data_IF_902693843843
#
_entry.id   IF_902693843843
#
_cell.length_a   1.000
_cell.length_b   1.000
_cell.length_c   1.000
_cell.angle_alpha   90.00
_cell.angle_beta   90.00
_cell.angle_gamma   90.00
#
_symmetry.space_group_name_H-M   'P 1'
#
loop_
_entity.id
_entity.type
_entity.pdbx_description
1 polymer ?
#
# COMPACT_ATOMS: atom_id res chain seq x y z
N UNK A 1 -1.32 25.48 11.79
CA UNK A 1 -2.37 25.17 12.41
C UNK A 1 -2.70 24.06 12.22
N UNK A 2 -2.15 22.62 12.97
CA UNK A 2 -2.72 21.36 12.59
C UNK A 2 -3.73 20.73 12.67
N UNK A 3 -5.05 20.81 11.30
CA UNK A 3 -6.08 20.40 11.72
C UNK A 3 -6.01 18.62 12.05
N UNK A 4 -6.98 18.96 13.40
CA UNK A 4 -7.00 17.47 13.80
C UNK A 4 -8.12 16.74 13.05
N UNK A 5 -7.41 15.41 12.22
CA UNK A 5 -8.62 14.96 11.31
C UNK A 5 -9.23 14.06 12.21
N UNK A 6 -11.06 14.12 12.08
CA UNK A 6 -11.86 14.30 12.62
C UNK A 6 -12.20 13.10 11.76
N UNK A 7 -12.64 12.09 10.81
CA UNK A 7 -12.79 11.65 9.96
C UNK A 7 -11.82 10.33 10.20
N UNK A 8 -12.60 9.63 11.14
CA UNK A 8 -11.93 7.89 10.70
C UNK A 8 -12.97 6.95 11.05
N UNK A 9 -13.29 5.93 10.31
CA UNK A 9 -14.40 5.14 9.89
C UNK A 9 -14.17 3.92 10.83
N UNK A 10 -12.75 4.09 11.57
CA UNK A 10 -12.26 2.59 12.13
C UNK A 10 -10.82 2.84 12.54
N UNK A 11 -11.01 2.69 13.73
CA UNK A 11 -9.40 2.20 14.43
C UNK A 11 -9.10 0.32 14.16
N UNK A 12 -8.64 0.32 13.57
CA UNK A 12 -8.42 -1.56 13.11
C UNK A 12 -6.91 -1.63 14.04
N UNK A 13 -7.09 -2.55 14.73
CA UNK A 13 -5.51 -3.58 15.29
C UNK A 13 -5.31 -4.53 14.66
N UNK A 14 -3.62 -4.61 13.82
CA UNK A 14 -3.55 -5.89 13.15
C UNK A 14 -2.53 -6.49 14.25
N UNK A 15 -2.43 -7.85 14.40
CA UNK A 15 -1.26 -8.75 14.92
C UNK A 15 0.05 -8.51 13.93
N UNK A 16 1.43 -7.96 14.67
CA UNK A 16 2.18 -7.85 13.65
C UNK A 16 3.27 -8.30 14.24
N UNK A 17 3.74 -8.91 13.84
CA UNK A 17 5.11 -10.02 14.43
C UNK A 17 4.60 -10.22 16.08
N UNK A 18 3.37 -10.32 16.62
CA UNK A 18 2.79 -10.96 17.89
C UNK A 18 3.09 -9.17 18.78
N UNK A 19 2.92 -8.12 17.96
CA UNK A 19 2.31 -6.98 18.53
C UNK A 19 1.53 -6.32 17.76
N UNK A 20 0.46 -5.78 18.25
CA UNK A 20 -0.93 -4.85 18.33
C UNK A 20 -0.29 -3.55 17.83
N UNK A 21 -0.90 -3.50 16.42
CA UNK A 21 -0.23 -2.37 15.59
C UNK A 21 -2.04 -1.89 15.73
N UNK A 22 -2.19 -0.43 16.47
CA UNK A 22 -3.22 0.56 16.23
C UNK A 22 -3.34 1.25 14.50
N UNK A 23 -4.11 0.98 13.59
CA UNK A 23 -4.14 1.85 12.52
C UNK A 23 -5.22 2.51 12.40
N UNK A 24 -5.09 3.35 11.34
CA UNK A 24 -6.63 4.41 11.12
C UNK A 24 -6.46 4.77 9.35
N UNK A 25 -7.78 5.16 9.22
CA UNK A 25 -7.75 5.50 7.41
C UNK A 25 -8.13 6.65 7.60
N UNK A 26 -7.42 7.31 6.50
CA UNK A 26 -7.98 8.94 6.08
C UNK A 26 -9.53 8.70 5.55
N UNK A 27 -10.22 10.04 5.29
CA UNK A 27 -10.95 10.25 4.60
C UNK A 27 -10.67 9.79 2.96
N UNK A 28 -9.68 9.97 2.69
CA UNK A 28 -9.08 9.60 1.17
C UNK A 28 -8.62 8.29 1.15
N UNK A 29 -8.67 7.32 2.02
CA UNK A 29 -8.27 5.67 2.25
C UNK A 29 -6.91 6.17 2.09
N UNK A 30 -5.66 6.47 2.79
CA UNK A 30 -4.75 6.53 3.21
C UNK A 30 -4.60 6.02 4.44
N UNK A 31 -3.45 5.09 4.33
CA UNK A 31 -3.70 4.22 5.76
C UNK A 31 -2.64 4.89 6.95
N UNK A 32 -2.79 5.24 8.04
CA UNK A 32 -2.37 5.85 9.65
C UNK A 32 -1.97 4.32 10.41
N UNK A 33 -0.53 4.91 10.57
CA UNK A 33 -0.27 3.99 11.96
C UNK A 33 0.09 4.69 13.29
N UNK A 34 -0.36 4.08 14.59
CA UNK A 34 0.13 4.88 15.59
C UNK A 34 1.45 4.55 16.14
N UNK A 35 1.92 5.69 15.75
CA UNK A 35 3.27 6.47 15.92
C UNK A 35 4.00 5.72 16.98
N UNK A 36 3.30 5.68 18.68
CA UNK A 36 3.75 4.87 19.44
C UNK A 36 3.96 3.35 19.61
N UNK A 37 3.25 2.48 19.36
CA UNK A 37 3.11 1.46 18.66
C UNK A 37 4.02 0.82 17.66
N UNK A 38 4.55 1.69 16.64
CA UNK A 38 5.55 1.27 15.08
C UNK A 38 6.63 1.76 15.61
N UNK A 39 6.82 2.67 16.94
CA UNK A 39 8.33 3.30 17.78
C UNK A 39 8.79 1.89 18.89
N UNK A 40 7.30 1.25 19.51
CA UNK A 40 8.00 0.02 19.89
C UNK A 40 7.99 -1.20 19.32
N UNK A 41 7.52 -1.26 18.28
CA UNK A 41 7.79 -2.51 17.79
C UNK A 41 9.07 -2.30 16.55
N UNK A 42 9.70 -0.95 16.59
CA UNK A 42 10.47 -0.84 15.80
C UNK A 42 12.01 -0.71 16.63
N UNK A 43 11.87 -0.72 18.10
CA UNK A 43 12.79 -0.88 19.17
C UNK A 43 13.44 0.84 19.58
N UNK A 44 12.48 1.24 19.45
CA UNK A 44 12.71 2.93 19.56
C UNK A 44 11.84 3.27 20.55
N UNK A 45 13.35 3.57 21.80
CA UNK A 45 12.56 3.87 23.25
C UNK A 45 12.25 5.43 23.49
N UNK A 46 12.50 6.23 22.71
CA UNK A 46 12.40 7.49 22.83
C UNK A 46 11.11 7.95 21.61
N UNK A 47 10.33 7.29 21.64
CA UNK A 47 9.19 7.59 20.39
C UNK A 47 8.81 9.10 20.09
N UNK A 48 9.14 9.87 21.54
CA UNK A 48 8.45 11.41 21.01
C UNK A 48 9.66 12.09 20.37
N UNK A 49 10.61 11.87 20.54
CA UNK A 49 12.19 12.36 19.81
C UNK A 49 11.85 11.82 18.47
N UNK A 50 11.76 10.53 18.28
CA UNK A 50 11.42 10.34 16.90
C UNK A 50 10.53 10.87 16.25
N UNK A 51 9.60 10.70 16.78
CA UNK A 51 8.15 11.46 16.17
C UNK A 51 8.13 12.95 15.71
N UNK A 52 8.79 13.23 16.50
CA UNK A 52 9.23 14.94 16.66
C UNK A 52 10.29 15.98 15.14
N UNK A 53 10.94 14.64 14.85
CA UNK A 53 11.85 14.74 14.10
C UNK A 53 11.34 14.21 12.60
N UNK A 54 10.23 13.64 12.49
CA UNK A 54 9.21 13.09 11.35
C UNK A 54 8.81 14.78 10.58
N UNK A 55 8.53 14.72 9.13
CA UNK A 55 7.92 16.17 8.51
C UNK A 55 6.81 16.38 9.03
N UNK A 56 6.87 17.72 8.48
CA UNK A 56 4.69 18.02 9.21
C UNK A 56 4.03 16.98 8.23
N UNK A 57 4.10 16.71 6.81
CA UNK A 57 3.38 15.58 6.17
C UNK A 57 3.53 14.72 6.50
N UNK A 58 4.44 13.88 7.78
CA UNK A 58 4.73 12.67 7.96
C UNK A 58 3.96 12.11 8.95
N UNK A 59 3.06 12.67 9.74
CA UNK A 59 2.71 12.79 11.18
C UNK A 59 1.26 13.33 11.13
N UNK A 60 0.42 13.03 11.99
CA UNK A 60 -0.90 13.89 12.52
C UNK A 60 -1.01 13.45 13.66
N UNK A 61 -1.96 14.01 14.74
CA UNK A 61 -2.44 14.28 15.60
C UNK A 61 -3.81 13.33 15.54
N UNK A 62 -4.70 12.67 16.26
CA UNK A 62 -5.75 11.78 15.98
C UNK A 62 -6.51 11.66 17.19
N UNK A 63 -7.64 11.87 17.07
CA UNK A 63 -8.75 11.99 18.19
C UNK A 63 -9.22 10.46 18.29
N UNK A 64 -8.71 9.82 19.29
CA UNK A 64 -9.26 8.23 19.65
C UNK A 64 -10.11 8.10 20.76
N UNK A 65 -11.36 7.63 20.57
CA UNK A 65 -12.09 7.09 21.62
C UNK A 65 -11.72 5.94 22.57
N UNK A 66 -11.20 6.01 23.66
CA UNK A 66 -10.35 5.04 24.64
C UNK A 66 -11.43 5.06 25.89
N UNK A 67 -11.19 3.78 26.37
CA UNK A 67 -12.13 3.45 27.60
C UNK A 67 -11.88 4.23 28.70
N UNK A 68 -10.98 5.24 28.84
CA UNK A 68 -10.65 6.36 29.83
C UNK A 68 -11.11 7.72 29.09
N UNK A 69 -11.71 7.88 27.93
CA UNK A 69 -12.09 8.94 26.72
C UNK A 69 -11.46 9.16 25.76
N UNK A 70 -11.88 10.38 25.15
CA UNK A 70 -11.22 10.75 24.15
C UNK A 70 -9.85 11.02 24.21
N UNK A 71 -8.73 10.69 23.82
CA UNK A 71 -7.44 10.98 23.92
C UNK A 71 -6.80 11.45 22.31
N UNK A 72 -5.65 12.41 22.46
CA UNK A 72 -5.23 12.39 21.55
C UNK A 72 -3.84 11.85 21.28
N UNK A 73 -3.89 11.03 19.90
CA UNK A 73 -2.41 10.02 19.81
C UNK A 73 -1.83 10.30 18.53
N UNK A 74 -0.47 10.50 18.53
CA UNK A 74 -0.10 10.81 17.25
C UNK A 74 -0.02 9.58 16.18
N UNK A 75 -0.18 9.40 15.34
CA UNK A 75 -0.31 8.75 13.93
C UNK A 75 0.30 9.39 13.40
N UNK A 76 1.30 8.36 12.31
CA UNK A 76 2.19 8.58 10.76
C UNK A 76 2.21 7.96 9.62
N UNK A 77 2.03 8.77 9.03
CA UNK A 77 1.65 8.25 7.55
C UNK A 77 2.41 7.43 6.93
N UNK A 78 2.07 6.83 5.89
CA UNK A 78 2.77 5.48 5.17
C UNK A 78 4.47 5.93 5.47
N UNK A 79 5.01 7.15 4.33
CA UNK A 79 6.29 7.87 4.72
C UNK A 79 6.98 8.26 6.21
N UNK A 80 5.93 8.54 7.19
CA UNK A 80 6.59 8.82 8.42
C UNK A 80 6.90 7.13 8.79
N UNK A 81 5.99 6.42 8.53
CA UNK A 81 6.21 4.84 8.46
C UNK A 81 7.76 4.47 8.16
N UNK A 82 7.90 4.59 6.93
CA UNK A 82 9.40 4.34 6.36
C UNK A 82 10.42 5.18 7.22
N UNK A 83 10.16 6.12 7.56
CA UNK A 83 10.95 6.95 7.89
C UNK A 83 11.77 6.59 9.35
N UNK A 84 10.81 6.18 10.13
CA UNK A 84 10.74 5.07 11.42
C UNK A 84 11.48 3.77 11.14
N UNK A 85 11.26 3.29 10.08
CA UNK A 85 12.20 1.69 9.79
C UNK A 85 13.85 2.44 9.68
N UNK A 86 13.67 3.42 8.97
CA UNK A 86 14.71 3.89 8.51
C UNK A 86 15.95 4.05 9.60
N UNK A 87 15.41 5.13 10.90
CA UNK A 87 15.90 5.24 12.11
C UNK A 87 16.26 4.12 12.81
N UNK A 88 15.50 3.35 12.59
CA UNK A 88 15.69 1.45 13.89
C UNK A 88 16.77 1.26 13.37
N UNK A 89 17.67 0.94 14.29
CA UNK A 89 18.85 -0.14 14.51
C UNK A 89 18.60 -1.71 14.49
N UNK A 90 17.02 -2.37 14.56
CA UNK A 90 16.62 -3.40 14.69
C UNK A 90 17.14 -4.20 13.57
N UNK A 91 17.55 -5.85 13.49
CA UNK A 91 17.97 -6.57 12.16
C UNK A 91 17.10 -6.22 11.50
N UNK A 92 15.61 -6.38 11.67
CA UNK A 92 14.94 -6.56 10.73
C UNK A 92 14.09 -5.28 9.83
N UNK A 93 14.89 -3.80 10.38
CA UNK A 93 14.38 -2.78 9.54
C UNK A 93 15.57 -2.31 8.57
N UNK A 94 16.75 -2.89 9.34
CA UNK A 94 18.02 -2.80 8.19
C UNK A 94 17.31 -3.87 7.17
N UNK A 95 17.27 -5.09 7.75
CA UNK A 95 17.07 -6.02 6.45
C UNK A 95 16.25 -5.33 5.41
N UNK A 96 15.15 -4.98 6.05
CA UNK A 96 13.73 -4.28 4.96
C UNK A 96 14.45 -3.24 4.28
N UNK A 97 15.54 -1.76 4.95
CA UNK A 97 16.36 -0.96 4.73
C UNK A 97 17.34 -1.30 2.97
N UNK A 98 18.12 -2.42 3.45
CA UNK A 98 18.54 -2.86 2.44
C UNK A 98 18.01 -3.38 1.42
N UNK A 99 16.86 -4.13 1.65
CA UNK A 99 15.96 -4.81 0.83
C UNK A 99 15.31 -3.80 -0.48
N UNK A 100 14.77 -2.64 0.05
CA UNK A 100 13.97 -1.40 -0.27
C UNK A 100 15.29 -1.00 -1.43
N UNK A 101 16.61 -0.87 -0.89
CA UNK A 101 17.64 0.21 -1.93
C UNK A 101 18.46 -0.71 -2.97
N UNK A 102 18.31 -1.89 -2.34
CA UNK A 102 18.99 -2.65 -3.20
C UNK A 102 18.63 -3.49 -4.14
N UNK A 103 17.12 -3.51 -4.33
CA UNK A 103 16.16 -4.42 -4.74
C UNK A 103 15.31 -3.23 -5.68
N UNK A 104 14.12 -3.48 -4.74
CA UNK A 104 12.97 -2.52 -4.84
C UNK A 104 13.54 -0.89 -5.57
N UNK A 105 13.76 0.18 -5.31
CA UNK A 105 13.90 1.32 -5.67
C UNK A 105 14.97 1.03 -7.15
N UNK A 106 16.37 0.13 -7.26
CA UNK A 106 17.10 0.35 -8.61
C UNK A 106 15.84 -0.94 -9.77
N UNK A 107 14.74 -1.79 -9.12
CA UNK A 107 14.51 -2.22 -10.21
C UNK A 107 13.30 -0.91 -10.97
N UNK A 108 12.30 0.06 -9.78
CA UNK A 108 11.40 0.49 -10.25
C UNK A 108 12.34 1.49 -11.19
N UNK A 109 13.43 2.18 -10.85
CA UNK A 109 14.47 3.36 -11.68
C UNK A 109 14.86 2.62 -12.79
N UNK A 110 14.61 1.05 -13.15
CA UNK A 110 15.37 0.48 -14.29
C UNK A 110 14.14 0.40 -15.15
N UNK A 111 13.30 -0.01 -14.70
CA UNK A 111 11.74 -0.68 -15.62
C UNK A 111 10.21 0.04 -15.55
N UNK A 112 10.51 1.22 -14.59
CA UNK A 112 9.28 2.03 -13.63
C UNK A 112 8.06 1.21 -13.37
N UNK A 113 8.56 -0.14 -12.69
CA UNK A 113 7.86 -0.85 -11.79
C UNK A 113 8.55 -1.74 -10.61
N UNK A 114 7.96 -2.01 -10.01
CA UNK A 114 8.73 -3.35 -8.85
C UNK A 114 7.70 -4.48 -9.32
N UNK A 115 8.02 -5.81 -9.32
CA UNK A 115 7.56 -6.79 -9.31
C UNK A 115 8.29 -7.79 -8.67
N UNK A 116 7.55 -8.84 -7.76
CA UNK A 116 7.83 -9.83 -6.60
C UNK A 116 8.53 -11.05 -7.90
N UNK A 117 7.77 -11.28 -8.92
CA UNK A 117 7.76 -12.37 -9.91
C UNK A 117 7.92 -11.55 -11.20
N UNK A 118 9.39 -11.67 -11.91
CA UNK A 118 9.55 -10.86 -13.30
C UNK A 118 8.81 -11.74 -14.15
N UNK A 119 9.08 -12.90 -13.80
CA UNK A 119 8.59 -14.36 -14.55
C UNK A 119 6.91 -14.55 -14.90
N UNK A 120 6.69 -14.82 -13.76
CA UNK A 120 4.88 -14.55 -13.82
C UNK A 120 4.15 -13.44 -14.25
N UNK A 121 5.23 -12.20 -14.11
CA UNK A 121 4.49 -10.94 -14.65
C UNK A 121 4.63 -10.74 -16.27
N UNK A 122 6.18 -11.48 -16.42
CA UNK A 122 5.67 -11.52 -18.31
C UNK A 122 5.07 -12.57 -18.51
N UNK A 123 4.52 -13.69 -17.77
CA UNK A 123 3.70 -14.54 -18.19
C UNK A 123 1.96 -13.79 -18.70
N UNK A 124 2.06 -13.48 -17.69
CA UNK A 124 0.40 -12.52 -17.09
C UNK A 124 0.65 -11.26 -18.49
N UNK A 125 1.67 -10.57 -18.69
CA UNK A 125 1.48 -9.78 -19.76
C UNK A 125 1.23 -10.71 -21.14
N UNK A 126 1.71 -11.68 -20.98
CA UNK A 126 1.44 -12.14 -22.35
C UNK A 126 0.24 -13.12 -22.52
N UNK A 127 -0.41 -13.58 -21.68
CA UNK A 127 -1.87 -13.77 -21.46
C UNK A 127 -2.90 -12.80 -21.68
N UNK A 128 -2.24 -11.43 -20.71
CA UNK A 128 -3.23 -10.43 -21.18
C UNK A 128 -3.30 -9.81 -22.64
N UNK A 129 -2.44 -9.95 -23.32
CA UNK A 129 -2.02 -9.72 -24.86
C UNK A 129 -3.19 -10.45 -25.96
N UNK A 130 -2.83 -12.08 -25.58
CA UNK A 130 -3.73 -12.78 -26.11
C UNK A 130 -5.10 -12.84 -25.78
N UNK A 131 -5.34 -12.40 -24.60
CA UNK A 131 -6.90 -12.34 -24.12
C UNK A 131 -7.15 -11.05 -24.83
N UNK A 132 -6.89 -10.02 -24.67
CA UNK A 132 -7.25 -8.92 -25.91
C UNK A 132 -7.80 -9.42 -27.11
N UNK A 133 -6.40 -9.46 -27.99
CA UNK A 133 -6.62 -9.98 -29.35
C UNK A 133 -7.60 -11.33 -29.62
N UNK A 134 -8.15 -12.31 -28.61
CA UNK A 134 -9.47 -13.03 -28.63
C UNK A 134 -10.95 -12.27 -28.64
N UNK A 135 -10.87 -11.54 -27.73
CA UNK A 135 -12.09 -10.47 -27.37
C UNK A 135 -12.24 -9.61 -28.48
N UNK A 136 -10.88 -9.12 -29.19
CA UNK A 136 -10.88 -8.42 -30.29
C UNK A 136 -11.74 -8.93 -31.52
N UNK A 137 -11.05 -10.28 -31.64
CA UNK A 137 -11.75 -10.99 -32.92
C UNK A 137 -12.99 -12.01 -32.28
N UNK A 138 -13.64 -11.80 -31.55
CA UNK A 138 -14.65 -12.59 -30.75
C UNK A 138 -15.99 -11.74 -32.44
N UNK A 139 -16.61 -12.97 -32.38
CA UNK A 139 -17.99 -12.59 -33.50
C UNK A 139 -19.03 -12.42 -32.83
N UNK A 140 -19.08 -12.90 -31.62
CA UNK A 140 -20.73 -12.68 -30.89
C UNK A 140 -20.37 -12.10 -29.64
N UNK A 141 -21.59 -11.52 -28.89
CA UNK A 141 -21.38 -11.03 -27.85
C UNK A 141 -20.87 -12.03 -26.49
N UNK A 142 -21.30 -13.36 -26.77
CA UNK A 142 -21.15 -14.50 -25.78
C UNK A 142 -20.15 -14.88 -25.69
N UNK A 143 -19.46 -15.10 -26.76
CA UNK A 143 -17.73 -15.60 -26.82
C UNK A 143 -17.13 -14.60 -25.89
N UNK A 144 -17.84 -12.84 -26.20
CA UNK A 144 -16.78 -11.64 -25.40
C UNK A 144 -17.03 -11.77 -24.09
N UNK A 145 -18.55 -11.86 -23.84
CA UNK A 145 -18.92 -12.00 -22.35
C UNK A 145 -17.73 -13.33 -21.44
N UNK A 146 -17.56 -14.65 -21.78
CA UNK A 146 -16.75 -15.93 -21.41
C UNK A 146 -15.19 -15.56 -21.19
N UNK A 147 -14.72 -14.02 -21.95
CA UNK A 147 -13.41 -13.65 -21.49
C UNK A 147 -13.27 -12.33 -21.13
N UNK A 148 -14.38 -12.05 -20.54
CA UNK A 148 -14.13 -10.49 -20.10
C UNK A 148 -13.41 -10.83 -18.31
N UNK A 149 -14.01 -11.99 -17.90
CA UNK A 149 -13.85 -12.14 -16.46
C UNK A 149 -12.74 -12.66 -16.29
N UNK A 150 -11.85 -13.50 -17.35
CA UNK A 150 -10.44 -13.89 -17.64
C UNK A 150 -9.70 -12.20 -17.72
N UNK A 151 -9.85 -11.73 -18.48
CA UNK A 151 -9.08 -10.48 -19.29
C UNK A 151 -9.50 -9.61 -17.45
N UNK A 152 -10.40 -9.30 -17.07
CA UNK A 152 -10.09 -8.54 -15.65
C UNK A 152 -9.24 -9.08 -14.31
N UNK A 153 -9.14 -10.95 -14.36
CA UNK A 153 -8.35 -11.16 -13.62
C UNK A 153 -6.83 -10.54 -13.75
N UNK A 154 -6.70 -10.70 -14.77
CA UNK A 154 -4.96 -10.73 -14.88
C UNK A 154 -4.56 -9.73 -15.02
N UNK A 155 -5.72 -8.33 -15.72
CA UNK A 155 -5.90 -7.12 -15.52
C UNK A 155 -5.29 -6.54 -14.26
N UNK A 156 -5.87 -6.85 -13.07
CA UNK A 156 -5.76 -7.08 -11.51
C UNK A 156 -4.39 -7.62 -10.90
N UNK A 157 -3.74 -8.87 -11.54
CA UNK A 157 -2.86 -8.96 -11.18
C UNK A 157 -1.43 -8.57 -11.58
N UNK A 158 -1.65 -7.25 -12.60
CA UNK A 158 -1.08 -6.94 -13.50
C UNK A 158 -0.88 -5.14 -12.42
N UNK A 159 -1.76 -5.12 -12.27
CA UNK A 159 -2.32 -3.51 -11.71
C UNK A 159 -2.89 -2.68 -12.58
N UNK A 160 -3.51 -3.09 -13.83
CA UNK A 160 -3.87 -2.45 -15.01
C UNK A 160 -5.27 -1.82 -14.21
N UNK A 161 -5.95 -0.69 -14.60
CA UNK A 161 -6.71 -0.18 -14.74
C UNK A 161 -7.96 -1.44 -15.50
N UNK A 162 -9.24 -1.43 -14.84
CA UNK A 162 -10.44 -2.09 -15.56
C UNK A 162 -10.56 -2.03 -16.81
N UNK A 163 -10.15 -2.88 -17.96
CA UNK A 163 -10.15 -2.83 -19.23
C UNK A 163 -11.35 -1.81 -20.00
N UNK A 164 -11.27 -1.16 -21.11
CA UNK A 164 -12.22 -0.23 -21.59
C UNK A 164 -12.94 -1.39 -22.96
N UNK A 165 -13.86 -1.83 -22.35
CA UNK A 165 -14.57 -3.32 -23.72
C UNK A 165 -15.10 -2.03 -25.02
N UNK A 166 -15.94 -0.92 -24.75
CA UNK A 166 -15.84 -0.25 -25.64
C UNK A 166 -14.75 -0.07 -26.86
N UNK A 167 -13.10 -0.04 -26.85
CA UNK A 167 -12.31 0.19 -27.17
C UNK A 167 -12.05 -1.01 -27.86
N UNK A 168 -12.28 -2.07 -27.38
CA UNK A 168 -12.05 -3.27 -28.22
C UNK A 168 -12.51 -3.99 -28.76
N UNK A 169 -13.42 -3.76 -29.43
CA UNK A 169 -14.60 -3.80 -30.94
C UNK A 169 -13.47 -3.52 -31.84
N UNK A 170 -13.64 -4.66 -32.86
CA UNK A 170 -13.60 -4.95 -33.63
C UNK A 170 -14.13 -4.05 -35.00
N UNK A 171 -13.44 -3.08 -35.61
CA UNK A 171 -13.92 -2.49 -37.01
C UNK A 171 -14.66 -3.25 -38.17
#
# INVERSE_FOLDING_TARGET
>A
MSEVIRAFEKVLSFDFCSQELRTAVTTEGEPLFCGKDVCEMLDISKYRDALSRLDEDQGCPVLVDTLGGQQTMSFVTESGLYELIFMSRKPEAKAFRKWITSEVLPQIRRTGSYTLNPASTARSRSQYIELVKLISKAKTEFERQQLKPALEQVARELGYKKPDYGLLKAE
#
